data_IF_600309933577
#
_entry.id   IF_600309933577
#
_cell.length_a   1.000
_cell.length_b   1.000
_cell.length_c   1.000
_cell.angle_alpha   90.00
_cell.angle_beta   90.00
_cell.angle_gamma   90.00
#
_symmetry.space_group_name_H-M   'P 1'
#
loop_
_entity.id
_entity.type
_entity.pdbx_description
1 polymer ?
#
# COMPACT_ATOMS: atom_id res chain seq x y z
N UNK A 1 12.78 8.85 -18.35
CA UNK A 1 12.49 9.05 -17.17
C UNK A 1 11.38 9.96 -16.46
N UNK A 2 10.52 9.11 -15.53
CA UNK A 2 9.47 10.08 -14.91
C UNK A 2 9.46 9.77 -13.70
N UNK A 3 9.03 10.76 -12.46
CA UNK A 3 9.36 10.30 -11.18
C UNK A 3 8.11 9.23 -11.16
N UNK A 4 8.10 7.70 -9.91
CA UNK A 4 7.37 6.97 -10.12
C UNK A 4 5.78 7.93 -10.01
N UNK A 5 4.60 7.44 -10.38
CA UNK A 5 3.12 8.06 -9.83
C UNK A 5 2.86 8.15 -8.91
N UNK A 6 2.49 8.98 -8.11
CA UNK A 6 1.72 8.85 -6.96
C UNK A 6 0.91 8.12 -6.18
N UNK A 7 0.84 7.65 -5.32
CA UNK A 7 -0.37 6.62 -4.43
C UNK A 7 -1.47 7.41 -5.03
N UNK A 8 -2.77 6.74 -4.59
CA UNK A 8 -3.60 7.23 -5.21
C UNK A 8 -4.23 7.33 -3.22
N UNK A 9 -5.37 7.92 -3.23
CA UNK A 9 -5.87 7.96 -1.67
C UNK A 9 -6.23 6.70 -1.12
N UNK A 10 -7.08 5.43 -2.05
CA UNK A 10 -7.07 4.27 -1.69
C UNK A 10 -6.02 3.83 -1.14
N UNK A 11 -4.70 3.89 -2.25
CA UNK A 11 -3.57 3.15 -1.87
C UNK A 11 -2.85 3.53 -0.94
N UNK A 12 -2.69 4.65 -0.68
CA UNK A 12 -2.24 5.21 0.71
C UNK A 12 -3.14 4.61 1.55
N UNK A 13 -4.18 4.51 1.70
CA UNK A 13 -5.12 3.91 2.87
C UNK A 13 -5.02 2.52 3.44
N UNK A 14 -4.91 1.51 2.20
CA UNK A 14 -4.18 0.39 2.03
C UNK A 14 -3.27 0.46 2.53
N UNK A 15 -1.98 1.31 2.26
CA UNK A 15 -0.77 1.27 2.91
C UNK A 15 -0.84 1.53 3.97
N UNK A 16 -1.38 2.51 4.68
CA UNK A 16 -1.03 2.68 5.91
C UNK A 16 -1.43 1.45 6.85
N UNK A 17 -2.83 0.70 6.66
CA UNK A 17 -3.39 -0.42 7.41
C UNK A 17 -2.22 -1.90 7.63
N UNK A 18 -1.63 -1.51 6.28
CA UNK A 18 -0.14 -2.63 5.89
C UNK A 18 0.29 -2.61 7.06
N UNK A 19 0.76 -0.73 7.03
CA UNK A 19 1.78 -0.48 7.96
C UNK A 19 1.36 -1.34 9.64
N UNK A 20 0.15 -0.82 9.58
CA UNK A 20 -0.46 -1.50 10.96
C UNK A 20 -0.82 -2.70 11.13
N UNK A 21 -0.17 -3.32 10.40
CA UNK A 21 -0.15 -4.91 10.64
C UNK A 21 -1.44 -5.75 10.09
N UNK A 22 -1.94 -4.91 9.27
CA UNK A 22 -3.97 -5.77 9.13
C UNK A 22 -3.58 -6.38 7.87
N UNK A 23 -3.96 -7.91 7.92
CA UNK A 23 -3.82 -8.89 6.73
C UNK A 23 -5.24 -7.80 5.86
N UNK A 24 -4.93 -8.76 4.73
CA UNK A 24 -5.39 -8.05 3.52
C UNK A 24 -7.18 -8.19 3.51
N UNK A 25 -7.94 -9.56 4.59
CA UNK A 25 -9.21 -9.81 4.95
C UNK A 25 -9.43 -8.56 6.19
N UNK A 26 -8.52 -8.44 7.04
CA UNK A 26 -8.94 -6.94 7.87
C UNK A 26 -9.14 -5.81 7.31
N UNK A 27 -8.22 -5.58 6.17
CA UNK A 27 -7.82 -4.41 5.31
C UNK A 27 -9.59 -4.44 4.83
N UNK A 28 -9.65 -5.45 4.18
CA UNK A 28 -11.26 -5.54 3.14
C UNK A 28 -12.45 -4.82 4.47
N UNK A 29 -13.08 -5.45 5.29
CA UNK A 29 -13.71 -5.29 6.39
C UNK A 29 -13.17 -3.65 6.48
N UNK A 30 -11.90 -3.50 6.68
CA UNK A 30 -11.97 -1.57 7.67
C UNK A 30 -12.39 -0.97 6.58
N UNK A 31 -12.18 -1.11 4.99
CA UNK A 31 -12.12 -0.02 3.77
C UNK A 31 -13.59 -0.42 3.12
N UNK A 32 -14.14 -1.82 3.87
CA UNK A 32 -15.53 -1.93 3.11
C UNK A 32 -15.31 -2.27 1.47
N UNK A 33 -14.39 -3.32 1.35
CA UNK A 33 -14.14 -3.85 0.04
C UNK A 33 -13.42 -5.47 0.31
N UNK A 34 -13.21 -6.31 -0.92
CA UNK A 34 -12.70 -7.51 -0.67
C UNK A 34 -11.31 -7.42 -0.57
N UNK A 35 -11.20 -8.85 0.12
CA UNK A 35 -9.65 -8.70 0.26
C UNK A 35 -8.75 -8.91 -1.51
N UNK A 36 -9.45 -9.07 -2.11
CA UNK A 36 -9.14 -9.38 -3.46
C UNK A 36 -8.64 -7.90 -3.92
N UNK A 37 -9.57 -7.01 -3.97
CA UNK A 37 -9.52 -5.72 -4.22
C UNK A 37 -8.43 -5.40 -3.50
N UNK A 38 -7.84 -5.54 -2.37
CA UNK A 38 -7.21 -5.09 -1.30
C UNK A 38 -5.76 -5.43 -1.78
N UNK A 39 -5.72 -6.44 -2.45
CA UNK A 39 -4.44 -7.21 -2.98
C UNK A 39 -4.04 -6.75 -4.34
N UNK A 40 -5.00 -6.26 -5.32
CA UNK A 40 -5.06 -5.51 -6.50
C UNK A 40 -4.03 -3.77 -6.22
N UNK A 41 -5.13 -3.41 -5.22
CA UNK A 41 -4.30 -2.12 -4.87
C UNK A 41 -2.74 -2.25 -4.08
N UNK A 42 -2.91 -3.18 -3.72
CA UNK A 42 -1.41 -3.39 -3.03
C UNK A 42 0.24 -3.83 -4.08
N UNK A 43 -0.68 -4.37 -5.31
CA UNK A 43 -0.03 -4.76 -6.43
C UNK A 43 0.51 -3.42 -7.52
N UNK A 44 -0.20 -2.40 -7.38
CA UNK A 44 0.19 -1.34 -7.94
C UNK A 44 0.39 -0.65 -7.17
N UNK A 45 0.32 -0.50 -5.52
CA UNK A 45 1.27 0.03 -4.51
C UNK A 45 2.85 -0.35 -4.87
N UNK A 46 3.00 -1.15 -5.02
CA UNK A 46 4.69 -2.18 -5.15
C UNK A 46 5.09 -1.91 -6.21
N UNK A 47 4.00 -1.28 -7.23
CA UNK A 47 4.80 -0.82 -8.97
C UNK A 47 5.37 0.76 -9.10
N UNK A 48 4.27 1.31 -7.90
CA UNK A 48 4.64 2.68 -7.91
C UNK A 48 5.89 2.69 -6.87
N UNK A 49 5.83 2.42 -6.09
CA UNK A 49 7.01 2.59 -4.90
C UNK A 49 8.47 1.55 -5.37
N UNK A 50 8.67 1.36 -6.43
CA UNK A 50 9.77 0.39 -7.13
C UNK A 50 9.92 -0.88 -6.31
N UNK A 51 9.12 -1.41 -5.19
CA UNK A 51 9.25 -2.34 -4.34
C UNK A 51 8.61 -3.22 -5.05
N UNK A 52 8.79 -4.78 -3.78
CA UNK A 52 8.10 -6.50 -4.42
C UNK A 52 7.88 -7.24 -3.47
N UNK A 53 7.75 -6.45 -1.91
CA UNK A 53 7.32 -6.83 -0.79
C UNK A 53 6.69 -5.76 -0.07
N UNK A 54 5.51 -6.26 0.71
CA UNK A 54 4.90 -6.04 2.09
C UNK A 54 5.42 -5.22 2.70
N UNK A 55 6.65 -5.58 3.14
CA UNK A 55 7.59 -5.09 3.85
C UNK A 55 8.40 -4.25 3.56
N UNK A 56 8.81 -4.45 2.55
CA UNK A 56 9.62 -2.95 1.94
C UNK A 56 8.53 -1.89 1.03
N UNK A 57 7.08 -2.11 0.75
CA UNK A 57 6.56 -0.93 0.97
C UNK A 57 6.03 -0.45 2.16
N UNK A 58 5.81 -0.91 3.31
CA UNK A 58 5.90 -0.28 5.05
C UNK A 58 7.42 0.51 4.82
N UNK A 59 8.43 0.09 4.66
CA UNK A 59 9.70 0.50 4.82
C UNK A 59 9.88 1.87 3.65
N UNK A 60 9.24 1.83 2.59
CA UNK A 60 9.04 3.23 1.93
C UNK A 60 8.36 4.15 2.24
N UNK A 61 7.26 4.04 2.51
CA UNK A 61 6.03 4.27 3.35
C UNK A 61 6.76 5.31 4.50
N UNK A 62 7.46 4.80 5.69
CA UNK A 62 7.90 5.45 6.62
C UNK A 62 9.09 6.57 6.15
N UNK A 63 10.09 6.01 4.99
CA UNK A 63 10.93 6.52 4.60
C UNK A 63 10.29 8.48 4.14
N UNK A 64 9.10 7.98 3.12
CA UNK A 64 8.72 9.10 2.91
C UNK A 64 8.10 9.80 3.95
N UNK A 65 7.71 10.03 4.78
CA UNK A 65 7.16 10.63 6.08
C UNK A 65 8.19 11.26 6.50
N UNK A 66 9.72 10.95 7.17
CA UNK A 66 10.57 11.46 7.75
C UNK A 66 11.22 12.55 6.52
N UNK A 67 10.85 12.57 5.45
CA UNK A 67 10.88 14.03 4.65
C UNK A 67 10.00 14.75 4.82
#
# INVERSE_FOLDING_TARGET
GGAPPALSPREGEVLHWVGEGKTNQEIGLILGISARTVQTHLEHVFGKLGVVSRAQAVAEALRRRAE
#
